data_IF_295864480292
#
_entry.id   IF_295864480292
#
_cell.length_a   1.000
_cell.length_b   1.000
_cell.length_c   1.000
_cell.angle_alpha   90.00
_cell.angle_beta   90.00
_cell.angle_gamma   90.00
#
_symmetry.space_group_name_H-M   'P 1'
#
loop_
_entity.id
_entity.type
_entity.pdbx_description
1 polymer ?
#
# COMPACT_ATOMS: atom_id res chain seq x y z
N UNK A 1 13.31 -31.53 9.01
CA UNK A 1 14.13 -30.27 9.24
C UNK A 1 13.43 -29.42 9.91
N UNK A 2 13.41 -29.01 10.62
CA UNK A 2 12.86 -27.44 11.31
C UNK A 2 13.13 -26.72 10.79
N UNK A 3 12.18 -25.63 9.23
CA UNK A 3 13.08 -24.70 9.00
C UNK A 3 12.82 -23.75 9.99
N UNK A 4 13.92 -23.02 9.94
CA UNK A 4 13.94 -21.91 11.25
C UNK A 4 12.29 -21.18 10.55
N UNK A 5 11.95 -20.69 11.77
CA UNK A 5 10.81 -19.29 11.43
C UNK A 5 11.43 -18.07 10.69
N UNK A 6 10.99 -17.29 9.37
CA UNK A 6 11.35 -16.49 9.00
C UNK A 6 11.68 -15.51 10.08
N UNK A 7 11.81 -14.42 9.85
CA UNK A 7 12.39 -13.44 10.93
C UNK A 7 12.00 -12.30 10.70
N UNK A 8 10.66 -11.06 10.83
CA UNK A 8 10.29 -10.15 10.26
C UNK A 8 10.70 -9.35 11.10
N UNK A 9 11.61 -8.05 10.54
CA UNK A 9 11.70 -6.50 11.16
C UNK A 9 10.51 -5.87 10.85
N UNK A 10 10.25 -4.71 12.07
CA UNK A 10 9.21 -3.35 11.40
C UNK A 10 9.69 -2.24 11.85
N UNK A 11 10.29 -1.39 10.92
CA UNK A 11 10.45 -0.33 11.32
C UNK A 11 9.53 0.85 10.95
N UNK A 12 9.13 1.80 12.07
CA UNK A 12 7.75 2.45 11.89
C UNK A 12 6.85 2.08 12.76
N UNK A 13 6.60 2.34 13.64
CA UNK A 13 5.32 1.47 14.43
C UNK A 13 4.35 2.81 15.39
N UNK A 14 4.17 3.39 14.15
CA UNK A 14 3.07 4.39 14.38
C UNK A 14 2.03 5.09 13.40
N UNK A 15 1.82 3.40 12.36
CA UNK A 15 0.84 3.09 11.44
C UNK A 15 -0.39 2.39 12.35
N UNK A 16 -1.58 2.33 12.10
CA UNK A 16 -2.25 0.93 12.99
C UNK A 16 -1.64 -0.57 11.71
N UNK A 17 -1.00 -0.60 11.10
CA UNK A 17 -0.41 -1.71 10.48
C UNK A 17 0.72 -2.25 11.10
N UNK A 18 1.26 -1.75 12.10
CA UNK A 18 2.72 -2.22 12.78
C UNK A 18 1.72 -3.20 14.00
N UNK A 19 0.99 -3.04 14.27
CA UNK A 19 0.31 -3.73 15.50
C UNK A 19 -0.50 -5.34 14.79
N UNK A 20 -1.51 -4.39 13.56
CA UNK A 20 -2.23 -5.70 13.15
C UNK A 20 -1.25 -6.87 12.42
N UNK A 21 -0.47 -6.50 11.59
CA UNK A 21 0.49 -7.36 11.08
C UNK A 21 1.01 -8.07 11.88
N UNK A 22 1.83 -7.28 13.34
CA UNK A 22 1.97 -8.22 14.06
C UNK A 22 1.25 -9.38 14.82
N UNK A 23 -0.27 -9.32 14.95
CA UNK A 23 -1.34 -10.06 15.21
C UNK A 23 -1.26 -10.80 14.13
N UNK A 24 -1.60 -10.73 12.79
CA UNK A 24 -2.08 -11.68 12.13
C UNK A 24 -0.57 -12.51 11.58
N UNK A 25 0.20 -11.87 11.99
CA UNK A 25 1.55 -13.24 11.99
C UNK A 25 2.23 -14.07 12.88
N UNK A 26 2.20 -13.53 14.36
CA UNK A 26 2.83 -13.81 15.44
C UNK A 26 1.48 -14.99 16.22
N UNK A 27 0.19 -14.47 15.94
CA UNK A 27 -1.33 -15.25 16.73
C UNK A 27 -1.10 -16.21 16.06
N UNK A 28 -1.19 -17.86 16.35
CA UNK A 28 -1.48 -18.79 15.70
C UNK A 28 -3.20 -18.94 16.33
N UNK A 29 -3.53 -18.79 16.67
CA UNK A 29 -5.09 -18.88 17.46
C UNK A 29 -5.45 -17.51 16.85
N UNK A 30 -5.51 -17.10 15.85
CA UNK A 30 -6.29 -15.75 14.94
C UNK A 30 -6.61 -16.59 13.72
N UNK A 31 -8.17 -16.49 13.35
CA UNK A 31 -8.82 -16.68 12.32
C UNK A 31 -8.21 -17.23 10.76
N UNK A 32 -7.60 -15.72 10.93
CA UNK A 32 -6.84 -15.32 9.83
C UNK A 32 -5.05 -15.10 9.75
N UNK A 33 -4.69 -15.89 11.15
CA UNK A 33 -3.30 -16.17 10.87
C UNK A 33 -2.94 -16.41 9.42
N UNK A 34 -1.47 -15.61 8.85
CA UNK A 34 -0.48 -16.11 7.71
C UNK A 34 0.71 -16.69 8.38
N UNK A 35 0.97 -17.41 8.07
CA UNK A 35 2.04 -18.10 8.78
C UNK A 35 3.18 -18.58 6.91
N UNK A 36 4.16 -18.84 8.07
CA UNK A 36 5.69 -18.63 7.25
C UNK A 36 6.54 -17.85 7.82
N UNK A 37 5.98 -16.68 8.90
CA UNK A 37 6.77 -15.72 9.49
C UNK A 37 6.45 -15.39 10.71
N UNK A 38 7.33 -14.63 11.01
CA UNK A 38 7.19 -13.98 13.08
C UNK A 38 7.94 -12.61 12.78
N UNK A 39 6.89 -11.58 13.22
CA UNK A 39 7.32 -10.49 13.43
C UNK A 39 8.37 -10.24 14.68
N UNK A 40 9.49 -10.31 15.09
CA UNK A 40 10.62 -10.30 16.36
C UNK A 40 10.90 -9.44 16.47
N UNK A 41 10.95 -8.16 16.04
CA UNK A 41 12.49 -6.91 16.44
C UNK A 41 11.78 -5.94 15.81
N UNK A 42 11.65 -4.58 16.56
CA UNK A 42 10.67 -3.19 15.41
C UNK A 42 12.04 -1.95 16.13
N UNK A 43 11.75 -1.18 15.11
CA UNK A 43 12.12 0.22 15.47
C UNK A 43 10.81 0.86 15.88
N UNK A 44 10.73 2.07 16.86
CA UNK A 44 9.57 2.47 16.88
C UNK A 44 9.77 3.53 15.54
N UNK A 45 10.42 4.48 15.56
CA UNK A 45 11.03 5.55 14.65
C UNK A 45 9.84 6.81 14.59
N UNK A 46 8.73 7.03 13.74
CA UNK A 46 8.41 8.22 13.83
C UNK A 46 8.80 9.72 13.49
N UNK A 47 7.47 10.43 12.86
CA UNK A 47 8.07 11.74 12.53
C UNK A 47 7.23 12.69 13.28
N UNK A 48 8.12 13.87 14.16
CA UNK A 48 8.31 15.00 14.75
C UNK A 48 6.94 15.75 14.91
N UNK A 49 6.91 16.17 13.24
CA UNK A 49 5.73 16.98 12.70
C UNK A 49 4.29 16.61 12.54
N UNK A 50 3.98 15.04 12.39
CA UNK A 50 3.14 14.93 12.43
C UNK A 50 2.49 14.27 13.41
N UNK A 51 1.26 14.96 13.91
CA UNK A 51 0.48 14.14 15.23
C UNK A 51 0.06 13.23 14.96
N UNK A 52 -0.79 12.07 14.22
CA UNK A 52 -1.00 11.45 13.85
C UNK A 52 0.28 9.55 14.21
N UNK A 53 1.11 10.25 13.85
CA UNK A 53 2.90 9.63 14.37
C UNK A 53 2.97 9.53 15.62
N UNK A 54 3.74 10.43 16.14
CA UNK A 54 3.91 11.04 17.48
C UNK A 54 2.99 10.67 18.41
N UNK A 55 1.82 10.53 18.24
CA UNK A 55 0.80 10.65 19.74
C UNK A 55 0.30 9.20 19.23
N UNK A 56 0.79 8.09 19.15
CA UNK A 56 0.78 6.60 18.60
C UNK A 56 1.73 5.57 18.38
N UNK A 57 2.86 6.23 18.66
CA UNK A 57 4.15 5.32 19.02
C UNK A 57 4.03 4.71 20.38
N UNK A 58 3.67 5.21 21.56
CA UNK A 58 3.90 4.69 22.64
C UNK A 58 2.79 3.88 22.88
N UNK A 59 1.97 3.92 22.98
CA UNK A 59 0.68 2.77 22.76
C UNK A 59 0.81 1.46 21.80
N UNK A 60 1.40 2.17 20.07
CA UNK A 60 1.13 0.83 19.22
C UNK A 60 3.03 0.12 19.63
N UNK A 61 4.03 0.52 20.33
CA UNK A 61 4.89 -0.05 20.80
C UNK A 61 4.81 -0.75 21.85
N UNK A 62 3.58 -0.61 23.17
CA UNK A 62 3.29 -1.39 24.43
C UNK A 62 2.88 -2.48 23.56
N UNK A 63 1.47 -2.48 22.86
CA UNK A 63 1.59 -3.53 22.15
C UNK A 63 2.17 -4.92 21.11
N UNK A 64 3.31 -3.92 20.14
CA UNK A 64 4.16 -5.09 19.87
C UNK A 64 4.97 -5.94 21.34
N UNK A 65 5.23 -5.30 22.30
CA UNK A 65 5.72 -5.53 23.28
C UNK A 65 5.36 -6.25 24.59
N UNK A 66 4.08 -6.35 24.05
CA UNK A 66 2.91 -7.49 24.65
C UNK A 66 3.23 -8.98 24.13
N UNK A 67 3.67 -8.41 22.34
CA UNK A 67 3.30 -9.86 21.56
C UNK A 67 4.90 -10.62 21.55
N UNK A 68 5.23 -9.67 22.40
CA UNK A 68 6.87 -10.73 22.35
C UNK A 68 7.68 -9.96 21.76
N UNK A 69 7.44 -9.01 20.85
CA UNK A 69 8.39 -7.90 19.60
C UNK A 69 9.38 -7.39 20.58
N UNK A 70 10.76 -7.78 20.17
CA UNK A 70 11.81 -6.86 20.59
C UNK A 70 12.02 -5.59 19.97
N UNK A 71 11.86 -4.12 21.07
CA UNK A 71 11.79 -3.24 20.91
C UNK A 71 13.27 -2.86 20.67
N UNK A 72 13.77 -2.01 19.90
CA UNK A 72 15.63 -1.56 19.77
C UNK A 72 15.46 -0.14 19.24
N UNK A 73 16.56 0.51 19.22
CA UNK A 73 16.54 2.30 19.42
C UNK A 73 16.87 2.65 17.81
N UNK A 74 17.25 1.58 17.12
CA UNK A 74 17.43 1.98 15.16
C UNK A 74 17.21 1.09 14.36
N UNK A 75 17.01 1.70 12.96
CA UNK A 75 16.40 0.31 11.45
C UNK A 75 17.39 -0.51 11.28
N UNK A 76 18.57 -0.02 11.34
CA UNK A 76 19.93 -0.51 11.12
C UNK A 76 20.09 -2.23 12.24
N UNK A 77 19.58 -1.84 13.30
CA UNK A 77 19.94 -2.89 14.12
C UNK A 77 18.33 -3.86 14.27
N UNK A 78 17.26 -3.11 13.61
CA UNK A 78 16.22 -4.19 12.94
C UNK A 78 16.50 -4.82 11.78
N UNK A 79 17.43 -4.36 10.52
CA UNK A 79 18.10 -5.13 9.54
C UNK A 79 18.94 -5.85 9.69
N UNK A 80 19.85 -5.77 11.23
CA UNK A 80 20.57 -6.63 11.41
C UNK A 80 20.05 -8.04 11.55
N UNK A 81 19.20 -7.87 11.65
CA UNK A 81 18.67 -9.43 13.14
C UNK A 81 17.05 -9.63 12.39
N UNK A 82 16.55 -9.43 11.16
CA UNK A 82 15.74 -9.98 10.58
C UNK A 82 16.24 -10.33 9.59
N UNK A 83 15.30 -11.35 8.84
CA UNK A 83 15.41 -12.04 7.52
C UNK A 83 14.67 -11.27 6.35
N UNK A 84 13.44 -10.38 6.78
CA UNK A 84 13.31 -9.50 5.81
C UNK A 84 12.74 -8.41 6.84
N UNK A 85 12.08 -7.22 5.99
CA UNK A 85 11.74 -6.06 6.55
C UNK A 85 10.56 -5.48 6.81
N UNK A 86 9.83 -4.85 7.10
CA UNK A 86 8.06 -3.90 7.15
C UNK A 86 8.41 -2.50 7.22
N UNK A 87 8.34 -1.56 6.74
CA UNK A 87 8.54 -0.04 6.90
C UNK A 87 6.84 0.19 6.81
N UNK A 88 6.63 0.25 7.68
CA UNK A 88 5.08 0.69 8.70
C UNK A 88 4.91 1.97 8.77
N UNK A 89 5.61 3.25 8.83
CA UNK A 89 5.64 4.31 9.14
C UNK A 89 4.40 4.58 8.18
N UNK A 90 3.62 5.21 9.27
CA UNK A 90 2.20 6.24 8.65
C UNK A 90 3.19 8.09 7.48
N UNK A 91 3.95 8.11 7.73
CA UNK A 91 4.39 9.16 7.10
C UNK A 91 5.29 8.64 5.66
N UNK A 92 4.38 8.76 4.17
CA UNK A 92 5.13 8.43 3.68
C UNK A 92 6.76 9.09 2.88
N UNK A 93 6.83 10.36 3.94
CA UNK A 93 7.84 11.36 3.48
C UNK A 93 8.83 10.85 3.92
N UNK A 94 8.99 10.03 4.67
CA UNK A 94 10.51 9.59 5.20
C UNK A 94 10.83 8.14 4.58
N UNK A 95 9.88 7.29 3.91
CA UNK A 95 10.06 6.07 3.70
C UNK A 95 11.43 5.82 2.97
N UNK A 96 12.09 6.63 2.38
CA UNK A 96 12.89 7.02 1.11
C UNK A 96 14.37 6.90 2.42
N UNK A 97 14.55 7.64 3.16
CA UNK A 97 15.75 7.77 4.20
C UNK A 97 15.34 6.71 4.96
N UNK A 98 14.46 6.48 5.60
CA UNK A 98 14.62 4.49 6.14
C UNK A 98 14.74 3.52 5.06
N UNK A 99 14.30 3.46 4.62
CA UNK A 99 14.70 2.67 3.11
C UNK A 99 16.26 2.97 2.77
N UNK A 100 17.10 4.11 2.78
CA UNK A 100 18.33 3.81 2.14
C UNK A 100 19.18 3.27 3.67
N UNK A 101 18.80 3.50 4.66
CA UNK A 101 19.06 2.87 6.40
C UNK A 101 19.70 1.71 6.34
N UNK A 102 18.32 1.00 5.39
CA UNK A 102 18.99 -0.42 5.63
C UNK A 102 19.20 -1.29 4.15
N UNK A 103 19.11 -0.13 3.16
CA UNK A 103 19.71 -1.50 1.88
C UNK A 103 21.18 -2.30 1.66
N UNK A 104 21.86 -1.09 2.50
CA UNK A 104 23.07 -2.13 2.40
C UNK A 104 22.95 -3.42 3.16
N UNK A 105 21.76 -4.26 4.01
CA UNK A 105 21.74 -4.78 4.32
C UNK A 105 21.12 -6.40 3.45
N UNK A 106 20.53 -5.53 2.15
CA UNK A 106 19.88 -6.48 1.08
C UNK A 106 18.87 -7.41 1.99
N UNK A 107 18.04 -7.42 2.76
CA UNK A 107 16.74 -7.36 2.86
C UNK A 107 15.84 -7.53 2.25
N UNK A 108 14.69 -8.51 1.83
CA UNK A 108 13.63 -8.16 0.93
C UNK A 108 12.76 -6.85 2.05
N UNK A 109 12.33 -5.92 1.06
CA UNK A 109 11.60 -5.47 1.72
C UNK A 109 10.25 -4.83 1.26
N UNK A 110 9.07 -4.66 2.51
CA UNK A 110 8.06 -4.53 2.16
C UNK A 110 7.94 -2.58 2.93
N UNK A 111 7.43 -1.45 1.72
CA UNK A 111 6.98 -0.57 2.01
C UNK A 111 5.86 -0.28 1.98
N UNK A 112 5.14 0.18 3.26
CA UNK A 112 3.60 0.28 3.37
C UNK A 112 3.44 1.82 2.68
N UNK A 113 2.22 2.13 2.42
CA UNK A 113 1.61 2.80 1.10
C UNK A 113 1.66 3.95 1.77
N UNK A 114 1.80 5.02 1.28
CA UNK A 114 2.21 4.74 -0.31
C UNK A 114 3.48 5.15 -0.17
N UNK A 115 4.36 3.98 -1.15
CA UNK A 115 6.00 3.89 -1.63
C UNK A 115 6.58 5.48 -0.76
N UNK A 116 6.40 6.29 -1.19
CA UNK A 116 6.99 7.52 -1.00
C UNK A 116 6.03 8.52 -1.52
N UNK A 117 5.83 10.02 -1.55
CA UNK A 117 5.32 11.17 -1.98
C UNK A 117 5.68 11.96 -3.20
N UNK A 118 6.47 11.09 -3.32
CA UNK A 118 7.23 11.92 -5.08
C UNK A 118 7.90 11.07 -5.90
N UNK A 119 7.46 10.89 -7.26
CA UNK A 119 7.97 10.27 -8.35
C UNK A 119 9.52 9.93 -8.46
N UNK A 120 10.54 11.31 -8.03
CA UNK A 120 11.70 11.23 -8.17
C UNK A 120 12.54 10.26 -6.76
N UNK A 121 11.91 10.51 -5.88
CA UNK A 121 12.06 9.45 -4.55
C UNK A 121 11.43 7.87 -5.00
N UNK A 122 10.57 7.80 -5.26
CA UNK A 122 10.26 6.56 -5.93
C UNK A 122 11.33 5.82 -6.71
N UNK A 123 11.72 6.17 -8.06
CA UNK A 123 12.72 6.61 -8.83
C UNK A 123 13.93 6.06 -8.22
N UNK A 124 14.20 6.92 -7.52
CA UNK A 124 15.42 6.56 -6.16
C UNK A 124 15.13 5.22 -5.32
N UNK A 125 14.28 4.99 -5.22
CA UNK A 125 13.92 3.95 -4.18
C UNK A 125 13.76 2.73 -5.23
N UNK A 126 13.72 2.71 -6.02
CA UNK A 126 13.88 1.06 -6.94
C UNK A 126 15.40 1.38 -7.59
N UNK A 127 15.91 2.26 -8.11
CA UNK A 127 17.64 2.08 -8.22
C UNK A 127 17.93 1.77 -7.12
N UNK A 128 18.31 2.30 -6.45
CA UNK A 128 18.76 1.76 -4.72
C UNK A 128 18.61 0.41 -4.64
N UNK A 129 17.34 -0.06 -5.03
CA UNK A 129 16.90 -1.57 -4.37
C UNK A 129 17.46 -2.42 -5.67
N UNK A 130 17.64 -1.92 -7.31
CA UNK A 130 18.07 -2.66 -8.42
C UNK A 130 19.91 -2.84 -8.09
N UNK A 131 20.30 -1.75 -7.82
CA UNK A 131 21.61 -1.78 -7.21
C UNK A 131 22.22 -2.89 -6.60
N UNK A 132 21.41 -3.02 -4.87
CA UNK A 132 21.64 -4.03 -4.11
C UNK A 132 20.75 -5.12 -4.21
N UNK A 133 19.96 -5.50 -5.35
CA UNK A 133 19.42 -6.54 -5.38
C UNK A 133 18.81 -6.82 -4.49
N UNK A 134 17.47 -6.02 -4.20
CA UNK A 134 17.07 -5.81 -3.20
C UNK A 134 15.60 -6.40 -3.74
N UNK A 135 14.64 -7.41 -3.11
CA UNK A 135 13.14 -7.59 -3.85
C UNK A 135 12.07 -6.59 -2.70
N UNK A 136 11.61 -5.77 -3.29
CA UNK A 136 10.77 -4.34 -3.40
C UNK A 136 9.42 -4.96 -3.77
N UNK A 137 8.27 -4.21 -2.50
CA UNK A 137 6.97 -3.92 -3.26
C UNK A 137 6.29 -3.13 -2.23
N UNK A 138 5.56 -2.31 -2.37
CA UNK A 138 4.36 -1.72 -2.13
C UNK A 138 3.18 -1.63 -2.52
N UNK A 139 1.99 -1.48 -1.64
CA UNK A 139 0.57 -1.06 -2.22
C UNK A 139 -0.27 -1.07 -0.89
N UNK A 140 -1.83 -0.79 -1.44
CA UNK A 140 -2.53 -0.75 -0.43
C UNK A 140 -3.04 -2.21 -0.27
N UNK A 141 -3.48 -2.39 1.20
CA UNK A 141 -4.11 -3.61 1.52
C UNK A 141 -5.13 -3.59 0.44
N UNK A 142 -6.00 -2.92 -0.16
CA UNK A 142 -7.19 -2.80 -0.54
C UNK A 142 -6.87 -3.36 -1.90
N UNK A 143 -6.06 -3.70 -2.63
CA UNK A 143 -5.33 -4.58 -3.80
C UNK A 143 -5.49 -5.29 -3.89
N UNK A 144 -5.89 -6.12 -2.58
CA UNK A 144 -6.11 -7.61 -2.52
C UNK A 144 -7.34 -8.07 -1.26
N UNK A 145 -7.99 -6.85 -1.28
CA UNK A 145 -9.26 -7.51 -1.03
C UNK A 145 -10.52 -8.56 -1.84
N UNK A 146 -10.85 -9.36 -1.13
CA UNK A 146 -11.36 -10.96 -1.57
C UNK A 146 -12.00 -10.53 -2.48
N UNK A 147 -13.24 -10.19 -2.31
CA UNK A 147 -13.80 -9.59 -3.20
C UNK A 147 -13.31 -8.68 -4.55
N UNK A 148 -12.69 -8.22 -4.56
CA UNK A 148 -11.80 -7.50 -5.80
C UNK A 148 -10.84 -8.74 -6.08
N UNK A 149 -10.29 -9.40 -5.59
CA UNK A 149 -9.78 -10.98 -6.48
C UNK A 149 -10.72 -11.60 -6.60
N UNK A 150 -11.78 -11.74 -6.00
CA UNK A 150 -12.56 -12.88 -6.62
C UNK A 150 -13.78 -12.59 -8.23
N UNK A 151 -13.75 -10.85 -7.87
CA UNK A 151 -14.44 -10.51 -8.87
C UNK A 151 -13.30 -10.70 -10.47
N UNK A 152 -12.15 -10.59 -10.37
CA UNK A 152 -11.04 -10.13 -11.37
C UNK A 152 -10.87 -11.63 -11.95
N UNK A 153 -11.19 -12.84 -10.85
CA UNK A 153 -11.01 -14.00 -11.58
C UNK A 153 -12.00 -15.36 -11.31
N UNK A 154 -13.46 -14.09 -11.69
CA UNK A 154 -14.46 -14.01 -12.17
C UNK A 154 -14.71 -14.64 -13.53
N UNK A 155 -14.37 -15.64 -14.21
CA UNK A 155 -14.22 -16.38 -15.29
C UNK A 155 -13.92 -15.54 -16.96
N UNK A 156 -13.46 -15.94 -17.89
CA UNK A 156 -13.10 -15.69 -19.49
C UNK A 156 -14.47 -15.36 -20.16
N UNK A 157 -15.58 -15.94 -19.83
CA UNK A 157 -16.35 -15.77 -20.26
C UNK A 157 -16.92 -14.44 -20.38
N UNK A 158 -17.31 -13.46 -19.21
CA UNK A 158 -17.62 -12.05 -19.02
C UNK A 158 -16.91 -11.04 -20.04
N UNK A 159 -15.60 -11.41 -20.91
CA UNK A 159 -15.14 -10.73 -21.35
C UNK A 159 -13.87 -9.78 -21.08
N UNK A 160 -13.70 -8.77 -21.49
CA UNK A 160 -12.10 -7.92 -21.43
C UNK A 160 -12.93 -7.06 -20.24
N UNK A 161 -12.03 -6.51 -19.50
CA UNK A 161 -12.52 -5.12 -18.59
C UNK A 161 -12.11 -4.36 -19.73
N UNK A 162 -13.56 -3.48 -19.51
CA UNK A 162 -13.42 -1.99 -20.37
C UNK A 162 -13.49 -0.47 -19.45
N UNK A 163 -13.38 -0.89 -18.29
CA UNK A 163 -13.51 0.08 -17.78
C UNK A 163 -13.54 -0.06 -15.92
N UNK A 164 -13.37 0.40 -14.90
CA UNK A 164 -13.41 0.57 -13.61
C UNK A 164 -13.76 1.99 -12.73
N UNK A 165 -15.06 1.95 -12.14
CA UNK A 165 -15.11 2.98 -11.52
C UNK A 165 -14.82 2.41 -9.93
N UNK A 166 -13.50 3.00 -8.99
CA UNK A 166 -13.91 2.83 -7.61
C UNK A 166 -14.18 4.43 -6.49
N UNK A 167 -14.15 4.13 -5.70
CA UNK A 167 -15.02 5.02 -4.66
C UNK A 167 -14.38 4.39 -3.34
N UNK A 168 -14.48 5.85 -2.48
CA UNK A 168 -13.23 5.53 -0.91
C UNK A 168 -13.86 7.50 -0.21
N UNK A 169 -12.79 6.77 0.83
CA UNK A 169 -12.83 8.32 1.58
C UNK A 169 -11.48 8.80 0.99
N UNK A 170 -11.96 10.04 1.19
CA UNK A 170 -10.40 10.50 0.35
C UNK A 170 -10.67 11.94 1.43
N UNK A 171 -9.94 11.86 2.58
CA UNK A 171 -9.71 12.77 3.93
C UNK A 171 -8.01 13.70 3.37
N UNK A 172 -7.94 14.74 3.95
CA UNK A 172 -6.68 15.34 3.23
C UNK A 172 -5.97 15.72 4.38
N UNK A 173 -4.23 15.21 4.40
CA UNK A 173 -3.74 15.39 5.96
C UNK A 173 -2.59 16.52 5.01
N UNK A 174 -2.55 17.33 6.00
CA UNK A 174 -1.73 18.95 5.65
C UNK A 174 -0.23 18.34 5.03
N UNK A 175 0.28 17.30 6.09
CA UNK A 175 1.95 16.40 5.89
C UNK A 175 2.20 15.71 4.79
N UNK A 176 0.42 15.02 3.93
CA UNK A 176 1.12 14.46 2.98
C UNK A 176 -0.14 14.44 1.76
N UNK A 177 0.44 15.06 1.07
CA UNK A 177 -0.66 15.88 -0.28
C UNK A 177 -1.34 14.98 -0.80
N UNK A 178 -2.56 15.34 -0.78
CA UNK A 178 -3.33 15.02 -1.87
C UNK A 178 -4.23 13.58 -1.70
N UNK A 179 -3.95 13.07 -3.02
CA UNK A 179 -4.27 11.42 -3.10
C UNK A 179 -2.98 10.86 -2.15
N UNK A 180 -2.24 11.05 -2.03
CA UNK A 180 -0.80 10.25 -1.09
C UNK A 180 -1.49 10.01 0.16
N UNK A 181 -2.55 10.54 1.25
CA UNK A 181 -3.23 10.05 2.22
C UNK A 181 -3.85 9.11 2.02
N UNK A 182 -5.03 9.70 1.90
CA UNK A 182 -6.36 8.07 1.45
C UNK A 182 -6.59 7.98 -0.10
N UNK A 183 -6.77 8.49 -0.51
CA UNK A 183 -6.68 8.53 -2.10
C UNK A 183 -6.02 7.42 -3.17
N UNK A 184 -4.43 6.66 -2.57
CA UNK A 184 -3.83 5.95 -2.74
C UNK A 184 -4.74 4.49 -2.84
N UNK A 185 -5.41 3.98 -1.62
CA UNK A 185 -6.25 3.09 -1.46
C UNK A 185 -7.18 2.95 -3.23
N UNK A 186 -7.88 3.62 -3.58
CA UNK A 186 -8.84 4.01 -4.45
C UNK A 186 -7.93 4.08 -5.70
N UNK A 187 -6.62 4.66 -5.49
CA UNK A 187 -5.65 4.34 -6.91
C UNK A 187 -4.97 3.06 -6.67
N UNK A 188 -4.58 2.49 -5.98
CA UNK A 188 -4.39 0.74 -5.98
C UNK A 188 -5.45 -0.38 -6.47
N UNK A 189 -6.48 -0.04 -5.88
CA UNK A 189 -7.43 -0.39 -6.53
C UNK A 189 -7.66 -0.86 -8.27
N UNK A 190 -7.65 0.55 -8.75
CA UNK A 190 -7.81 0.96 -9.80
C UNK A 190 -6.72 0.59 -10.94
N UNK A 191 -5.46 0.90 -10.54
CA UNK A 191 -4.25 -0.25 -11.03
C UNK A 191 -4.15 -1.53 -10.80
N UNK A 192 -4.85 -2.09 -9.65
CA UNK A 192 -4.93 -3.70 -9.57
C UNK A 192 -5.68 -4.48 -10.80
N UNK A 193 -7.26 -3.49 -11.50
CA UNK A 193 -7.73 -3.84 -12.73
C UNK A 193 -6.89 -3.25 -13.84
N UNK A 194 -6.62 -2.32 -13.62
CA UNK A 194 -6.31 -1.08 -15.64
C UNK A 194 -5.01 -1.80 -15.88
N UNK A 195 -4.10 -2.30 -14.89
CA UNK A 195 -2.32 -2.00 -14.77
C UNK A 195 -2.12 -0.70 -15.48
N UNK A 196 -0.37 -0.78 -15.78
CA UNK A 196 0.00 0.50 -16.35
C UNK A 196 -0.49 1.30 -17.55
N UNK A 197 -0.26 1.80 -18.18
CA UNK A 197 -0.43 3.33 -19.47
C UNK A 197 -1.54 3.92 -18.99
N UNK A 198 -1.94 4.35 -18.10
CA UNK A 198 -2.53 5.83 -18.00
C UNK A 198 -1.74 7.09 -18.90
N UNK A 199 -2.14 7.50 -19.35
CA UNK A 199 -1.55 8.33 -20.24
C UNK A 199 -2.21 10.04 -19.80
N UNK A 200 -3.29 10.13 -19.32
CA UNK A 200 -3.59 11.49 -18.42
C UNK A 200 -4.74 11.06 -17.84
N UNK A 201 -4.59 12.24 -16.66
CA UNK A 201 -5.74 12.79 -15.55
C UNK A 201 -6.29 14.02 -15.52
N UNK A 202 -7.52 14.12 -15.29
CA UNK A 202 -8.18 15.03 -15.21
C UNK A 202 -9.18 14.97 -14.03
N UNK A 203 -9.04 15.83 -13.39
CA UNK A 203 -9.71 16.11 -11.68
C UNK A 203 -11.26 17.18 -11.51
N UNK A 204 -11.94 16.99 -11.46
CA UNK A 204 -13.13 17.92 -10.54
C UNK A 204 -12.93 18.11 -9.15
N UNK A 205 -13.06 19.24 -8.32
CA UNK A 205 -12.34 19.22 -7.36
C UNK A 205 -13.85 19.98 -6.69
N UNK A 206 -14.52 19.37 -5.52
CA UNK A 206 -14.93 20.42 -4.30
C UNK A 206 -14.69 20.16 -2.70
N UNK A 207 -15.01 21.16 -2.36
CA UNK A 207 -14.78 20.87 -0.85
C UNK A 207 -14.95 19.67 -0.07
N UNK A 208 -15.99 19.34 -0.73
CA UNK A 208 -16.64 17.93 0.23
C UNK A 208 -16.14 16.59 -0.93
N UNK A 209 -15.67 16.46 -2.03
CA UNK A 209 -15.45 15.73 -2.99
C UNK A 209 -14.78 15.70 -4.35
N UNK A 210 -13.89 14.83 -4.54
CA UNK A 210 -13.06 14.54 -5.74
C UNK A 210 -13.42 13.36 -6.74
N UNK A 211 -13.61 14.40 -8.01
CA UNK A 211 -13.67 12.69 -9.04
C UNK A 211 -12.51 13.00 -9.98
N UNK A 212 -11.64 11.93 -10.12
CA UNK A 212 -10.75 11.22 -10.60
C UNK A 212 -10.88 11.01 -12.05
N UNK A 213 -10.78 10.88 -13.00
CA UNK A 213 -10.81 10.29 -14.32
C UNK A 213 -9.51 10.15 -15.20
N UNK A 214 -8.90 8.57 -14.70
CA UNK A 214 -7.88 8.84 -16.19
C UNK A 214 -8.38 8.04 -17.39
N UNK A 215 -7.35 7.98 -18.16
CA UNK A 215 -7.47 7.13 -19.32
C UNK A 215 -6.53 6.57 -20.11
N UNK A 216 -6.92 5.33 -20.28
CA UNK A 216 -5.34 4.31 -20.65
C UNK A 216 -4.88 4.76 -22.26
N UNK A 217 -3.60 3.81 -22.75
CA UNK A 217 -3.26 3.84 -24.13
C UNK A 217 -4.09 3.21 -24.82
N UNK A 218 -4.94 1.69 -23.96
CA UNK A 218 -5.95 1.20 -24.89
C UNK A 218 -7.39 1.74 -24.72
N UNK A 219 -7.48 3.16 -24.65
CA UNK A 219 -8.71 3.63 -24.49
C UNK A 219 -10.04 4.04 -23.10
N UNK A 220 -9.30 2.77 -22.43
CA UNK A 220 -9.88 2.42 -21.48
C UNK A 220 -10.01 3.50 -20.38
N UNK A 221 -11.21 3.90 -19.84
CA UNK A 221 -11.60 5.10 -18.72
C UNK A 221 -11.81 4.48 -16.94
N UNK A 222 -10.80 5.05 -16.45
CA UNK A 222 -10.54 4.77 -15.04
C UNK A 222 -11.32 5.79 -14.13
N UNK A 223 -11.77 5.58 -13.09
CA UNK A 223 -12.37 6.94 -12.00
C UNK A 223 -12.32 6.27 -10.85
N UNK A 224 -12.08 7.77 -10.32
CA UNK A 224 -12.26 7.72 -8.83
C UNK A 224 -13.14 8.65 -8.20
N UNK A 225 -13.98 8.31 -6.79
CA UNK A 225 -14.90 9.80 -6.36
C UNK A 225 -14.16 9.03 -4.69
N UNK A 226 -13.55 10.78 -4.77
CA UNK A 226 -12.95 10.73 -3.41
C UNK A 226 -13.88 11.23 -2.69
N UNK A 227 -14.50 11.00 -1.11
CA UNK A 227 -15.28 11.71 -0.36
C UNK A 227 -14.55 12.37 0.98
N UNK A 228 -15.50 13.15 1.03
CA UNK A 228 -14.92 13.85 2.82
C UNK A 228 -16.27 14.34 3.61
N UNK A 229 -17.18 14.28 3.01
CA UNK A 229 -18.86 14.61 3.95
C UNK A 229 -19.04 12.76 4.22
N UNK A 230 -18.17 12.03 5.15
CA UNK A 230 -18.70 11.11 6.08
C UNK A 230 -19.10 9.42 5.66
N UNK A 231 -18.79 9.57 3.71
CA UNK A 231 -19.01 7.88 3.42
C UNK A 231 -17.50 7.66 3.92
N UNK A 232 -17.41 6.35 4.70
CA UNK A 232 -16.44 5.65 5.15
C UNK A 232 -16.04 4.22 4.17
N UNK A 233 -17.06 3.60 3.21
CA UNK A 233 -16.87 2.59 2.60
C UNK A 233 -15.87 2.89 1.85
N UNK A 234 -15.54 1.60 0.99
CA UNK A 234 -14.88 1.46 -0.37
C UNK A 234 -15.61 0.77 -1.08
N UNK A 235 -15.38 0.68 -2.44
CA UNK A 235 -15.74 -0.48 -3.15
C UNK A 235 -15.72 0.14 -4.44
N UNK A 236 -16.51 -0.42 -5.55
CA UNK A 236 -16.07 -0.24 -7.52
C UNK A 236 -17.03 -0.89 -7.99
N UNK A 237 -17.65 -0.44 -9.20
CA UNK A 237 -17.88 -0.94 -10.36
C UNK A 237 -16.65 -1.24 -11.10
N UNK A 238 -16.75 -2.88 -11.41
CA UNK A 238 -16.29 -3.42 -12.50
C UNK A 238 -16.79 -3.58 -13.98
N UNK A 239 -16.34 -2.63 -15.02
CA UNK A 239 -16.94 -3.20 -16.00
C UNK A 239 -16.63 -3.90 -17.40
N UNK A 240 -17.05 -5.30 -17.75
CA UNK A 240 -16.54 -5.81 -18.38
C UNK A 240 -17.47 -6.16 -19.70
N UNK A 241 -16.86 -6.61 -20.98
CA UNK A 241 -17.85 -6.37 -22.59
C UNK A 241 -19.55 -7.00 -22.16
N UNK A 242 -19.51 -8.25 -21.20
CA UNK A 242 -21.01 -8.54 -21.37
C UNK A 242 -21.90 -7.94 -19.97
N UNK A 243 -21.48 -7.39 -18.72
CA UNK A 243 -21.62 -6.85 -17.71
C UNK A 243 -21.30 -5.94 -16.90
N UNK A 244 -21.47 -5.07 -16.16
CA UNK A 244 -21.28 -4.84 -14.56
C UNK A 244 -21.52 -5.61 -13.49
N UNK A 245 -20.34 -5.12 -12.76
CA UNK A 245 -20.20 -6.08 -11.46
C UNK A 245 -20.12 -5.02 -10.11
N UNK A 246 -21.03 -4.50 -9.06
CA UNK A 246 -20.84 -3.76 -7.66
C UNK A 246 -19.45 -4.79 -7.16
N UNK A 247 -18.63 -4.78 -6.97
CA UNK A 247 -17.54 -4.76 -5.66
C UNK A 247 -17.34 -4.20 -4.56
N UNK A 248 -17.96 -4.75 -3.28
CA UNK A 248 -18.08 -4.22 -2.04
C UNK A 248 -16.65 -5.24 -1.42
N UNK A 249 -15.76 -4.05 -1.38
CA UNK A 249 -14.34 -4.54 -0.76
C UNK A 249 -14.83 -5.37 0.79
N UNK A 250 -15.21 -4.97 1.81
CA UNK A 250 -15.55 -4.95 3.19
C UNK A 250 -16.45 -6.53 3.39
N UNK A 251 -16.83 -6.58 2.14
CA UNK A 251 -17.67 -8.12 2.23
C UNK A 251 -17.54 -9.36 2.65
N UNK A 252 -16.27 -9.47 2.04
CA UNK A 252 -15.82 -10.58 2.88
C UNK A 252 -14.91 -10.44 4.03
N UNK A 253 -14.94 -11.94 4.96
CA UNK A 253 -14.97 -11.82 6.25
C UNK A 253 -13.45 -11.86 6.69
N UNK A 254 -12.66 -12.14 5.61
CA UNK A 254 -10.98 -11.86 5.50
C UNK A 254 -10.62 -10.76 5.57
N UNK A 255 -9.90 -10.05 6.84
CA UNK A 255 -9.40 -8.91 5.93
C UNK A 255 -8.46 -8.70 4.75
N UNK A 256 -8.70 -7.70 4.47
CA UNK A 256 -7.72 -7.41 3.21
C UNK A 256 -5.86 -7.26 3.72
N UNK A 257 -5.56 -7.27 5.13
CA UNK A 257 -4.33 -7.56 5.38
C UNK A 257 -3.71 -8.61 5.71
N UNK A 258 -4.39 -9.48 6.12
CA UNK A 258 -4.24 -11.04 5.76
C UNK A 258 -3.99 -11.25 4.39
N UNK A 259 -4.45 -10.97 3.26
CA UNK A 259 -4.61 -11.26 2.03
C UNK A 259 -3.08 -10.47 1.34
N UNK A 260 -2.94 -9.19 2.05
CA UNK A 260 -2.09 -8.49 1.48
C UNK A 260 -0.40 -9.18 2.37
N UNK A 261 -0.97 -9.89 3.57
CA UNK A 261 0.72 -10.37 4.32
C UNK A 261 0.59 -11.85 3.52
N UNK A 262 -0.14 -12.55 2.93
CA UNK A 262 0.00 -13.63 2.28
C UNK A 262 0.84 -13.17 0.94
N UNK A 263 1.27 -12.10 0.49
CA UNK A 263 1.45 -11.74 -0.77
C UNK A 263 3.04 -11.34 -0.53
N UNK A 264 2.99 -10.51 0.60
CA UNK A 264 4.34 -9.94 1.22
C UNK A 264 5.32 -11.52 1.61
N UNK A 265 4.44 -12.41 1.94
CA UNK A 265 5.17 -13.37 2.73
C UNK A 265 5.77 -14.30 1.66
N UNK A 266 4.87 -14.45 0.71
CA UNK A 266 5.42 -14.98 -0.93
C UNK A 266 6.67 -13.89 -1.33
N UNK A 267 6.63 -12.90 -1.72
CA UNK A 267 7.55 -11.86 -2.31
C UNK A 267 9.13 -12.29 -1.13
N UNK A 268 9.23 -12.33 0.57
CA UNK A 268 9.50 -12.90 1.40
C UNK A 268 10.62 -13.98 1.49
N UNK A 269 9.77 -15.08 0.48
CA UNK A 269 10.52 -16.21 0.46
C UNK A 269 11.02 -16.41 -0.71
N UNK A 270 10.59 -16.05 -2.34
CA UNK A 270 10.64 -16.21 -3.05
C UNK A 270 11.61 -15.39 -4.13
N UNK A 271 12.24 -14.01 -3.11
CA UNK A 271 12.41 -12.82 -3.73
C UNK A 271 11.87 -12.32 -5.08
N UNK A 272 10.65 -12.48 -5.01
CA UNK A 272 9.62 -12.08 -6.27
C UNK A 272 8.73 -11.20 -5.77
N UNK A 273 8.84 -9.84 -6.08
CA UNK A 273 7.32 -9.08 -6.25
C UNK A 273 6.24 -9.34 -6.64
N UNK A 274 5.23 -9.13 -6.27
CA UNK A 274 3.74 -9.87 -6.80
C UNK A 274 3.40 -8.45 -7.83
N UNK A 275 4.21 -7.08 -7.59
CA UNK A 275 3.90 -6.26 -8.36
C UNK A 275 4.56 -5.76 -9.37
N UNK A 276 4.79 -5.34 -10.15
CA UNK A 276 5.72 -4.63 -11.19
C UNK A 276 6.16 -2.95 -10.26
N UNK A 277 7.77 -3.00 -10.36
CA UNK A 277 8.15 -1.88 -9.91
C UNK A 277 7.38 -0.53 -10.45
N UNK A 278 7.84 -0.72 -12.15
CA UNK A 278 7.01 0.43 -13.46
C UNK A 278 5.78 0.34 -13.05
N UNK A 279 4.96 -0.43 -12.49
CA UNK A 279 3.20 -0.13 -12.00
C UNK A 279 3.22 0.87 -10.83
N UNK A 280 4.78 0.49 -9.88
CA UNK A 280 4.53 1.35 -8.94
C UNK A 280 4.81 3.09 -9.15
N UNK A 281 5.63 3.10 -9.85
CA UNK A 281 6.06 4.32 -10.72
C UNK A 281 4.96 5.49 -10.50
N UNK A 282 4.20 4.35 -11.84
CA UNK A 282 3.24 4.98 -12.47
C UNK A 282 2.16 5.44 -11.56
N UNK A 283 1.72 4.85 -10.56
CA UNK A 283 0.62 4.84 -9.41
C UNK A 283 0.94 5.98 -8.56
N UNK A 284 2.57 6.42 -8.44
CA UNK A 284 3.11 7.64 -8.13
C UNK A 284 2.84 8.84 -9.05
N UNK A 285 3.11 8.76 -9.70
CA UNK A 285 3.20 9.97 -11.20
C UNK A 285 1.30 10.15 -10.99
N UNK A 286 1.02 9.00 -11.25
CA UNK A 286 -0.49 9.53 -11.17
C UNK A 286 -1.21 9.86 -9.87
N UNK A 287 -0.46 9.69 -9.03
CA UNK A 287 -1.49 10.58 -7.71
C UNK A 287 -0.80 12.32 -7.47
N UNK A 288 0.22 11.97 -8.29
CA UNK A 288 1.17 13.43 -8.26
C UNK A 288 0.39 14.33 -9.53
N UNK A 289 -0.02 13.70 -10.70
CA UNK A 289 -0.86 14.39 -12.13
C UNK A 289 -1.83 14.57 -11.02
N UNK A 290 -2.60 13.90 -10.90
CA UNK A 290 -3.84 13.82 -9.78
C UNK A 290 -4.34 15.04 -8.80
N UNK A 291 -3.59 15.23 -8.19
CA UNK A 291 -3.34 16.27 -7.41
C UNK A 291 -2.44 17.89 -8.34
N UNK A 292 -1.66 17.71 -9.17
CA UNK A 292 -2.02 19.02 -9.80
C UNK A 292 -2.89 19.38 -10.89
N UNK A 293 -3.56 18.33 -11.39
CA UNK A 293 -5.57 18.62 -11.83
C UNK A 293 -5.87 18.62 -10.76
N UNK A 294 -6.33 18.67 -9.60
CA UNK A 294 -7.19 18.84 -8.55
C UNK A 294 -7.14 20.48 -7.91
N UNK A 295 -6.01 21.17 -8.62
CA UNK A 295 -5.64 22.36 -7.90
C UNK A 295 -5.98 23.29 -8.88
N UNK A 296 -5.46 22.39 -10.50
CA UNK A 296 -5.38 23.88 -11.83
C UNK A 296 -7.15 23.42 -12.10
N UNK A 297 -7.74 22.39 -12.53
CA UNK A 297 -8.84 22.33 -12.82
C UNK A 297 -8.69 21.77 -14.41
N UNK A 298 -6.82 21.58 -14.37
CA UNK A 298 -6.65 20.93 -15.89
C UNK A 298 -6.30 19.43 -16.17
N UNK A 299 -6.54 18.68 -17.63
CA UNK A 299 -5.52 17.62 -17.68
C UNK A 299 -4.28 17.63 -17.88
N UNK A 300 -3.91 16.55 -16.84
CA UNK A 300 -2.15 16.42 -16.28
C UNK A 300 -1.94 14.89 -17.24
N UNK A 301 -0.74 15.25 -17.98
CA UNK A 301 -0.08 13.71 -18.37
C UNK A 301 0.74 13.23 -17.56
N UNK A 302 0.73 12.28 -17.70
CA UNK A 302 1.88 11.19 -16.80
C UNK A 302 3.12 10.63 -17.59
#
# INVERSE_FOLDING_TARGET
>A
MNQSTFRIGIIGIDSSHAPTFTQLLNDKDHPFHVAGGKVTIAYPGGSPDFEMSYSRIEGFTAQLRERGVEIVDSAEEVAANCDGILITSVDGRIHLEQFRRVASYRRPIFIDKPMTVSSVEASEIFTIAQENNIPIMSCSSLRYAEELTIALEASDTSGNVIGMDCYGPMALQPTQPGLFWYGVHTVEMLFRVLGKGCLHVTAATTEDHDLITGVWDNGVIGTIRGNRKGNGQFGALLHRESHTQFVDVNKHPKPYYASLLEKIMTMFVSATPDIDGEETLQIIRFMEAANESRETGLTVNL
#
